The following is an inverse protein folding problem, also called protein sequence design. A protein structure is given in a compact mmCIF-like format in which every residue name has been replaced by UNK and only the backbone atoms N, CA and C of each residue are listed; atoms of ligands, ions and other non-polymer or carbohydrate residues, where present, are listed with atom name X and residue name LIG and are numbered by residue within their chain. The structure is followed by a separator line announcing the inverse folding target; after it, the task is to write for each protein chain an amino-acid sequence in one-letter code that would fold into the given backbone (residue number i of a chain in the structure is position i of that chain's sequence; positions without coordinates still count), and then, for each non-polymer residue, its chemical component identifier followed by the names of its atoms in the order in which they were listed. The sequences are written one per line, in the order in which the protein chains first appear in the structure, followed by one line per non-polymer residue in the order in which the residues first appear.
data_IF_822140802763
#
_entry.id   IF_822140802763
#
_cell.length_a   1.000
_cell.length_b   1.000
_cell.length_c   1.000
_cell.angle_alpha   90.00
_cell.angle_beta   90.00
_cell.angle_gamma   90.00
#
_symmetry.space_group_name_H-M   'P 1'
#
loop_
_entity.id
_entity.type
_entity.pdbx_description
1 polymer ?
#
# COMPACT_ATOMS: atom_id res chain seq x y z
N UNK A 1 21.02 -6.00 33.52
CA UNK A 1 20.35 -7.19 32.56
C UNK A 1 19.30 -7.64 33.54
N UNK A 2 18.76 -7.51 33.02
CA UNK A 2 16.93 -8.51 33.19
C UNK A 2 15.97 -8.36 32.91
N UNK A 3 15.96 -9.20 31.71
CA UNK A 3 15.30 -9.67 30.39
C UNK A 3 14.53 -10.76 30.59
N UNK A 4 12.80 -10.53 30.62
CA UNK A 4 12.35 -11.47 30.02
C UNK A 4 11.22 -12.26 31.46
N UNK A 5 9.93 -11.71 31.78
CA UNK A 5 8.61 -12.38 32.20
C UNK A 5 8.18 -12.40 30.65
N UNK A 6 8.39 -13.42 30.15
CA UNK A 6 7.42 -14.34 29.12
C UNK A 6 5.97 -14.24 29.67
N UNK A 7 5.29 -13.42 29.63
CA UNK A 7 4.00 -13.88 30.15
C UNK A 7 3.13 -15.29 29.49
N UNK A 8 3.11 -16.06 30.62
CA UNK A 8 1.98 -16.91 30.28
C UNK A 8 0.93 -16.38 29.89
N UNK A 9 0.52 -16.77 28.81
CA UNK A 9 -0.68 -16.97 28.19
C UNK A 9 -1.94 -17.54 29.29
N UNK A 10 -2.29 -16.87 29.54
CA UNK A 10 -3.16 -17.41 30.61
C UNK A 10 -4.37 -18.19 30.04
N UNK A 11 -4.74 -18.94 29.37
CA UNK A 11 -5.58 -19.18 28.97
C UNK A 11 -6.81 -19.26 28.90
N UNK A 12 -7.71 -17.94 28.14
CA UNK A 12 -8.79 -17.59 28.63
C UNK A 12 -10.15 -18.26 28.88
N UNK A 13 -10.05 -18.03 30.32
CA UNK A 13 -11.15 -19.01 30.68
C UNK A 13 -12.49 -19.19 30.08
N UNK A 14 -12.79 -20.40 29.11
CA UNK A 14 -13.64 -20.21 28.22
C UNK A 14 -14.74 -20.30 28.54
N UNK A 15 -15.21 -20.54 29.72
CA UNK A 15 -17.03 -20.06 30.38
C UNK A 15 -17.37 -18.25 30.38
N UNK A 16 -16.33 -17.41 30.37
CA UNK A 16 -15.96 -16.21 30.29
C UNK A 16 -15.96 -15.08 28.79
N UNK A 17 -15.88 -15.98 28.08
CA UNK A 17 -15.18 -15.56 26.32
C UNK A 17 -16.78 -14.62 25.95
N UNK A 18 -17.99 -15.02 26.36
CA UNK A 18 -19.08 -14.22 25.74
C UNK A 18 -19.38 -13.33 26.29
N UNK A 19 -18.80 -12.77 27.64
CA UNK A 19 -18.77 -11.23 28.13
C UNK A 19 -18.34 -10.39 27.44
N UNK A 20 -18.55 -9.60 26.84
CA UNK A 20 -17.74 -8.58 26.11
C UNK A 20 -18.50 -6.97 25.89
N UNK A 21 -18.05 -6.57 24.90
CA UNK A 21 -18.45 -4.68 25.41
C UNK A 21 -19.65 -4.96 24.24
N UNK A 22 -20.93 -4.27 24.18
CA UNK A 22 -21.33 -4.10 23.15
C UNK A 22 -21.48 -2.81 22.46
N UNK A 23 -20.21 -2.65 22.41
CA UNK A 23 -19.59 -1.33 21.31
C UNK A 23 -18.81 -1.95 20.43
N UNK A 24 -17.83 -1.98 21.19
CA UNK A 24 -16.53 -2.30 21.04
C UNK A 24 -16.23 -3.95 20.46
N UNK A 25 -16.74 -4.70 21.16
CA UNK A 25 -17.27 -5.90 21.24
C UNK A 25 -15.38 -6.33 22.07
N UNK A 26 -14.69 -6.16 22.61
CA UNK A 26 -13.50 -6.40 23.15
C UNK A 26 -14.05 -7.36 24.57
N UNK A 27 -13.02 -8.20 24.85
CA UNK A 27 -13.85 -9.31 25.67
C UNK A 27 -13.22 -8.70 27.22
N UNK A 28 -14.05 -9.53 28.13
CA UNK A 28 -13.75 -9.35 29.57
C UNK A 28 -12.64 -10.01 29.43
N UNK A 29 -12.18 -11.39 29.43
CA UNK A 29 -11.24 -12.58 29.61
C UNK A 29 -9.72 -11.82 29.49
N UNK A 30 -9.70 -10.17 27.95
CA UNK A 30 -8.66 -10.26 27.77
C UNK A 30 -7.70 -9.58 28.96
N UNK A 31 -8.46 -9.18 30.12
CA UNK A 31 -8.11 -7.95 30.95
C UNK A 31 -7.54 -6.66 30.36
N UNK A 32 -7.49 -6.23 29.55
CA UNK A 32 -7.28 -5.18 29.13
C UNK A 32 -8.61 -3.62 29.53
N UNK A 33 -9.12 -3.81 29.56
CA UNK A 33 -9.83 -2.88 30.43
C UNK A 33 -11.23 -3.28 31.15
N UNK A 34 -11.47 -2.48 31.88
CA UNK A 34 -12.35 -1.78 33.13
C UNK A 34 -13.82 -2.50 32.40
N UNK A 35 -14.97 -3.35 32.66
CA UNK A 35 -15.95 -3.25 32.05
C UNK A 35 -17.07 -2.83 32.85
N UNK A 36 -18.66 -2.11 32.57
CA UNK A 36 -19.13 -1.93 33.97
C UNK A 36 -20.70 -2.39 32.97
N UNK A 37 -21.37 -2.96 34.18
CA UNK A 37 -22.76 -3.56 33.99
C UNK A 37 -23.52 -2.23 34.46
N UNK A 38 -24.20 -1.60 33.03
CA UNK A 38 -25.32 -0.51 33.49
C UNK A 38 -26.91 -0.51 33.54
N UNK A 39 -27.31 -0.32 34.41
CA UNK A 39 -28.81 -0.30 34.90
C UNK A 39 -29.55 -0.90 34.22
N UNK A 40 -29.62 -0.48 32.68
CA UNK A 40 -30.13 -0.81 31.86
C UNK A 40 -29.99 -2.14 31.05
N UNK A 41 -29.08 -2.64 31.75
CA UNK A 41 -28.74 -4.40 31.07
C UNK A 41 -27.56 -3.91 30.14
N UNK A 42 -26.99 -3.35 30.00
CA UNK A 42 -25.82 -3.75 28.88
C UNK A 42 -24.59 -2.81 29.24
N UNK A 43 -23.35 -3.98 28.90
CA UNK A 43 -22.52 -4.17 29.42
C UNK A 43 -21.18 -3.28 28.22
N UNK A 44 -20.61 -2.63 29.35
CA UNK A 44 -19.78 -1.59 28.04
C UNK A 44 -18.06 -1.17 29.07
N UNK A 45 -17.13 -1.13 28.10
CA UNK A 45 -15.87 -0.91 28.44
C UNK A 45 -15.72 -0.11 29.07
N UNK A 46 -14.69 0.89 29.91
CA UNK A 46 -14.61 2.19 30.00
C UNK A 46 -14.18 3.23 28.78
N UNK A 47 -13.70 2.31 27.69
CA UNK A 47 -13.07 2.99 26.37
C UNK A 47 -14.61 3.40 26.14
N UNK A 48 -15.78 2.88 25.91
CA UNK A 48 -16.87 2.84 25.40
C UNK A 48 -17.84 3.67 26.10
N UNK A 49 -18.07 3.69 27.17
CA UNK A 49 -19.22 4.48 28.02
C UNK A 49 -18.31 6.00 28.24
N UNK A 50 -19.11 6.71 28.39
CA UNK A 50 -19.86 8.05 28.84
C UNK A 50 -19.56 7.87 30.23
N UNK A 51 -19.27 8.47 31.38
CA UNK A 51 -18.92 8.96 32.58
C UNK A 51 -19.43 10.60 32.82
N UNK A 52 -20.57 10.83 33.39
CA UNK A 52 -20.80 12.07 33.62
C UNK A 52 -20.59 12.21 35.46
N UNK A 53 -19.38 12.36 36.11
CA UNK A 53 -19.72 12.75 37.70
C UNK A 53 -20.47 13.61 38.21
N UNK A 54 -21.13 13.05 38.81
CA UNK A 54 -22.24 13.90 39.67
C UNK A 54 -21.27 15.09 40.45
N UNK A 55 -22.63 15.89 40.67
CA UNK A 55 -22.17 17.13 41.46
C UNK A 55 -21.10 17.30 42.33
N UNK A 56 -21.35 16.12 43.22
CA UNK A 56 -20.58 16.18 44.05
C UNK A 56 -19.37 14.88 44.26
N UNK A 57 -18.26 14.66 44.65
CA UNK A 57 -17.17 13.63 45.00
C UNK A 57 -18.24 12.57 45.73
N UNK A 58 -19.32 12.57 46.36
CA UNK A 58 -20.17 11.87 46.91
C UNK A 58 -20.98 10.58 46.15
N UNK A 59 -21.45 11.38 45.50
CA UNK A 59 -22.25 11.07 44.02
C UNK A 59 -21.85 9.88 43.09
N UNK A 60 -23.08 8.58 42.99
CA UNK A 60 -22.95 7.60 42.19
C UNK A 60 -21.96 8.36 40.49
N UNK A 61 -21.57 7.40 40.14
CA UNK A 61 -21.04 7.71 38.57
C UNK A 61 -22.41 7.32 37.47
N UNK A 62 -23.09 8.43 37.03
CA UNK A 62 -24.02 7.90 36.14
C UNK A 62 -22.91 8.04 34.79
N UNK A 63 -23.64 6.93 33.68
CA UNK A 63 -23.25 6.74 32.56
C UNK A 63 -24.30 6.78 31.25
N UNK A 64 -23.57 7.21 30.44
CA UNK A 64 -24.86 7.36 29.41
C UNK A 64 -24.78 6.14 28.31
N UNK A 65 -25.39 5.34 28.18
CA UNK A 65 -25.41 4.08 27.39
C UNK A 65 -25.01 4.36 25.85
N UNK A 66 -24.53 3.45 25.26
CA UNK A 66 -24.27 4.19 23.59
C UNK A 66 -25.24 2.90 23.56
N UNK A 67 -26.35 1.97 23.62
CA UNK A 67 -26.89 1.16 22.85
C UNK A 67 -28.73 2.01 23.12
N UNK A 68 -29.04 2.68 24.46
CA UNK A 68 -30.44 3.09 24.69
C UNK A 68 -30.26 4.19 24.77
N UNK A 69 -29.23 5.06 24.63
CA UNK A 69 -29.18 6.78 25.04
C UNK A 69 -29.43 7.10 26.46
N UNK A 70 -29.93 6.26 27.42
CA UNK A 70 -30.28 6.88 28.66
C UNK A 70 -29.17 6.94 29.80
N UNK A 71 -29.03 8.29 30.70
CA UNK A 71 -28.58 8.31 31.21
C UNK A 71 -28.02 7.18 32.66
N UNK A 72 -27.82 6.82 33.09
CA UNK A 72 -27.71 5.86 33.85
C UNK A 72 -26.94 5.31 34.91
N UNK A 73 -27.25 4.89 36.04
CA UNK A 73 -26.13 3.95 36.78
C UNK A 73 -25.22 2.85 36.37
N UNK A 74 -24.26 2.54 36.80
CA UNK A 74 -23.63 1.54 36.52
C UNK A 74 -22.94 0.85 37.29
N UNK A 75 -22.33 -0.54 37.35
CA UNK A 75 -21.39 -0.88 38.21
C UNK A 75 -20.30 -1.44 37.55
N UNK A 76 -19.39 -1.37 38.12
CA UNK A 76 -17.65 -2.15 37.56
C UNK A 76 -17.82 -3.85 37.76
N UNK A 77 -17.86 -4.36 36.93
CA UNK A 77 -18.09 -5.73 36.49
C UNK A 77 -16.76 -6.76 37.31
N UNK A 78 -16.52 -7.00 38.70
CA UNK A 78 -16.03 -7.46 39.58
C UNK A 78 -16.68 -8.63 40.51
N UNK A 79 -15.67 -9.71 41.12
CA UNK A 79 -15.74 -10.70 42.20
C UNK A 79 -16.46 -10.13 43.25
N UNK A 80 -16.51 -8.62 43.63
CA UNK A 80 -17.16 -8.12 44.80
C UNK A 80 -18.58 -7.12 44.47
N UNK A 81 -19.16 -7.90 43.17
CA UNK A 81 -20.58 -7.61 43.18
C UNK A 81 -21.81 -8.14 43.48
N UNK A 82 -22.90 -7.81 44.07
CA UNK A 82 -23.99 -8.61 44.46
C UNK A 82 -24.10 -9.51 43.61
N UNK A 83 -24.72 -10.72 44.57
CA UNK A 83 -25.04 -12.18 44.19
C UNK A 83 -26.10 -12.27 42.95
N UNK A 84 -26.90 -11.15 43.37
CA UNK A 84 -28.16 -11.19 42.24
C UNK A 84 -27.86 -10.75 40.67
N UNK A 85 -26.64 -9.53 40.67
CA UNK A 85 -25.73 -9.81 39.58
C UNK A 85 -24.83 -10.14 39.08
N UNK A 86 -24.19 -11.17 40.19
CA UNK A 86 -23.45 -12.34 39.64
C UNK A 86 -24.28 -13.36 38.53
N UNK A 87 -25.23 -13.30 38.95
CA UNK A 87 -26.47 -14.74 38.49
C UNK A 87 -26.60 -14.02 36.95
N UNK A 88 -26.40 -13.24 36.87
CA UNK A 88 -26.94 -12.84 35.15
C UNK A 88 -25.80 -12.91 34.40
N UNK A 89 -24.38 -13.62 34.68
CA UNK A 89 -23.14 -14.31 34.25
C UNK A 89 -22.58 -15.34 34.42
N UNK A 90 -23.59 -16.40 34.94
CA UNK A 90 -23.14 -17.54 35.29
C UNK A 90 -23.51 -18.36 34.08
N UNK A 91 -22.50 -19.30 33.89
CA UNK A 91 -22.43 -19.84 32.51
C UNK A 91 -23.69 -20.64 31.96
N UNK A 92 -24.18 -20.94 33.04
CA UNK A 92 -24.99 -21.97 32.35
C UNK A 92 -26.24 -21.12 33.09
N UNK A 93 -26.77 -20.18 32.90
CA UNK A 93 -28.31 -19.69 33.37
C UNK A 93 -29.49 -20.28 33.12
N UNK A 94 -29.95 -21.33 32.84
CA UNK A 94 -30.79 -22.30 32.77
C UNK A 94 -30.92 -23.33 34.00
N UNK A 95 -30.14 -23.09 34.51
CA UNK A 95 -29.71 -24.60 35.73
C UNK A 95 -30.40 -23.34 37.01
N UNK A 96 -30.21 -22.44 36.90
CA UNK A 96 -30.18 -21.26 38.06
C UNK A 96 -31.69 -20.63 38.08
N UNK A 97 -32.80 -20.94 37.67
CA UNK A 97 -34.10 -20.63 37.40
C UNK A 97 -34.37 -19.53 36.87
N UNK A 98 -33.42 -18.59 36.28
CA UNK A 98 -33.85 -16.95 36.13
C UNK A 98 -33.61 -16.34 34.67
N UNK A 99 -34.96 -16.53 34.70
CA UNK A 99 -35.97 -16.68 33.22
C UNK A 99 -35.00 -14.86 32.61
N UNK A 100 -34.54 -14.19 33.32
CA UNK A 100 -34.49 -12.66 33.59
C UNK A 100 -32.92 -13.38 32.86
N UNK A 101 -31.97 -13.91 33.69
CA UNK A 101 -30.33 -13.70 33.45
C UNK A 101 -30.41 -14.31 31.92
N UNK A 102 -31.33 -15.90 31.84
CA UNK A 102 -30.99 -15.99 30.33
C UNK A 102 -31.87 -14.97 29.10
N UNK A 103 -32.53 -14.78 29.16
CA UNK A 103 -32.81 -13.15 28.46
C UNK A 103 -31.66 -11.97 28.32
N UNK A 104 -31.24 -12.01 29.19
CA UNK A 104 -29.84 -11.17 29.40
C UNK A 104 -28.72 -11.38 28.56
N UNK A 105 -28.36 -12.62 28.51
CA UNK A 105 -27.50 -13.31 28.05
C UNK A 105 -27.56 -13.31 26.58
N UNK A 106 -29.23 -13.89 26.10
CA UNK A 106 -29.63 -13.84 24.90
C UNK A 106 -29.23 -12.43 24.01
N UNK A 107 -29.86 -11.36 24.41
CA UNK A 107 -29.72 -10.02 23.82
C UNK A 107 -28.09 -9.48 23.82
N UNK A 108 -27.57 -9.73 24.69
CA UNK A 108 -25.81 -10.21 24.54
C UNK A 108 -25.32 -10.61 23.43
N UNK A 109 -25.36 -11.65 23.56
CA UNK A 109 -25.16 -12.85 22.65
C UNK A 109 -26.09 -12.09 20.95
N UNK A 110 -26.91 -11.70 20.91
CA UNK A 110 -27.38 -11.27 19.76
C UNK A 110 -26.46 -9.86 19.04
N UNK A 111 -26.10 -9.34 20.37
CA UNK A 111 -25.47 -7.77 19.93
C UNK A 111 -23.97 -8.04 19.28
N UNK A 112 -23.17 -9.69 19.95
CA UNK A 112 -22.18 -9.99 19.15
C UNK A 112 -22.20 -10.66 17.53
N UNK A 113 -23.33 -11.42 17.55
CA UNK A 113 -23.45 -11.74 16.33
C UNK A 113 -23.67 -10.92 14.88
N UNK A 114 -24.50 -9.97 15.67
CA UNK A 114 -24.45 -8.38 14.68
C UNK A 114 -23.67 -7.96 14.16
N UNK A 115 -22.79 -7.95 15.11
CA UNK A 115 -21.20 -7.53 14.93
C UNK A 115 -20.03 -8.53 14.26
N UNK A 116 -20.17 -9.68 14.27
CA UNK A 116 -20.01 -11.27 13.66
C UNK A 116 -20.29 -10.86 12.08
N UNK A 117 -21.77 -10.56 11.75
CA UNK A 117 -22.20 -10.80 10.43
C UNK A 117 -21.49 -9.67 9.71
N UNK A 118 -21.55 -8.54 10.47
CA UNK A 118 -21.16 -6.83 9.96
C UNK A 118 -19.63 -6.94 9.88
N UNK A 119 -18.57 -7.49 10.47
CA UNK A 119 -17.05 -8.44 10.05
C UNK A 119 -17.09 -9.20 8.96
N UNK A 120 -17.57 -10.45 8.94
CA UNK A 120 -17.90 -10.81 7.26
C UNK A 120 -18.18 -10.57 6.70
N UNK A 121 -19.12 -9.23 6.30
CA UNK A 121 -19.42 -8.62 5.27
C UNK A 121 -17.95 -7.97 4.86
N UNK A 122 -17.52 -7.28 6.05
CA UNK A 122 -16.62 -6.02 5.60
C UNK A 122 -15.27 -6.92 5.11
N UNK A 123 -14.74 -8.39 5.76
CA UNK A 123 -13.93 -9.45 4.99
C UNK A 123 -14.12 -9.92 3.73
N UNK A 124 -15.49 -9.79 3.95
CA UNK A 124 -15.85 -10.75 2.08
C UNK A 124 -15.49 -9.43 0.92
N UNK A 125 -16.13 -8.49 1.14
CA UNK A 125 -15.37 -6.95 0.35
C UNK A 125 -14.00 -7.18 0.33
N UNK A 126 -13.30 -6.95 1.17
CA UNK A 126 -11.94 -7.12 1.33
C UNK A 126 -11.32 -7.99 0.53
N UNK A 127 -12.27 -9.35 0.56
CA UNK A 127 -11.30 -10.03 -0.40
C UNK A 127 -11.40 -9.88 -1.80
N UNK A 128 -13.13 -9.53 -2.52
CA UNK A 128 -13.30 -9.13 -3.45
C UNK A 128 -12.40 -8.05 -3.81
N UNK A 129 -12.32 -7.29 -3.35
CA UNK A 129 -11.31 -6.02 -3.78
C UNK A 129 -9.66 -6.60 -4.06
N UNK A 130 -9.54 -7.30 -3.01
CA UNK A 130 -7.98 -7.55 -3.24
C UNK A 130 -8.01 -8.82 -4.57
N UNK A 131 -9.34 -9.56 -4.80
CA UNK A 131 -9.12 -9.95 -6.05
C UNK A 131 -9.01 -9.92 -6.95
N UNK A 132 -9.86 -8.37 -7.29
CA UNK A 132 -9.96 -7.46 -8.32
C UNK A 132 -8.77 -6.49 -8.93
N UNK A 133 -7.93 -5.80 -7.09
CA UNK A 133 -6.61 -5.53 -7.65
C UNK A 133 -5.39 -6.50 -7.74
N UNK A 134 -5.67 -8.01 -7.66
CA UNK A 134 -4.36 -8.77 -7.92
C UNK A 134 -4.91 -9.19 -9.83
N UNK A 135 -5.99 -8.88 -10.25
CA UNK A 135 -6.41 -9.23 -12.04
C UNK A 135 -5.76 -7.99 -12.64
N UNK A 136 -6.25 -6.81 -12.09
CA UNK A 136 -5.98 -5.59 -13.03
C UNK A 136 -4.36 -5.72 -13.06
N UNK A 137 -3.64 -5.81 -11.67
CA UNK A 137 -2.12 -5.94 -11.88
C UNK A 137 -1.62 -7.10 -12.18
N UNK A 138 -2.05 -7.91 -12.42
CA UNK A 138 -1.54 -9.19 -13.74
C UNK A 138 -1.90 -8.96 -15.14
N UNK A 139 -2.55 -8.47 -15.58
CA UNK A 139 -3.01 -7.64 -16.74
C UNK A 139 -1.87 -6.63 -17.34
N UNK A 140 -2.34 -5.82 -16.14
CA UNK A 140 -1.30 -4.67 -16.52
C UNK A 140 0.72 -5.22 -16.74
N UNK A 141 0.84 -6.48 -16.04
CA UNK A 141 2.00 -6.64 -16.10
C UNK A 141 2.34 -7.14 -17.52
N UNK A 142 1.01 -8.20 -17.72
CA UNK A 142 1.50 -8.68 -18.89
C UNK A 142 1.43 -7.60 -20.49
N UNK A 143 0.61 -6.78 -20.00
CA UNK A 143 0.48 -5.79 -20.75
C UNK A 143 2.16 -5.20 -21.65
N UNK A 144 2.60 -5.20 -19.97
CA UNK A 144 3.76 -4.30 -20.30
C UNK A 144 5.10 -5.12 -20.92
N UNK A 145 4.87 -6.57 -20.30
CA UNK A 145 5.66 -7.26 -21.30
C UNK A 145 5.46 -7.24 -22.95
N UNK A 146 4.32 -7.49 -23.20
CA UNK A 146 4.14 -7.38 -24.70
C UNK A 146 4.60 -5.95 -25.01
N UNK A 147 4.57 -5.08 -24.85
CA UNK A 147 4.79 -3.79 -24.96
C UNK A 147 6.82 -3.88 -24.93
N UNK A 148 6.97 -4.33 -24.05
CA UNK A 148 8.67 -4.58 -23.96
C UNK A 148 9.12 -5.55 -25.35
N UNK A 149 8.33 -6.08 -25.45
CA UNK A 149 8.66 -6.83 -26.59
C UNK A 149 8.50 -6.41 -28.23
N UNK A 150 7.64 -5.26 -28.07
CA UNK A 150 7.04 -4.61 -29.53
C UNK A 150 8.18 -3.29 -29.45
N UNK A 151 8.39 -2.94 -28.32
CA UNK A 151 9.59 -1.67 -28.28
C UNK A 151 11.11 -2.76 -28.60
N UNK A 152 11.11 -3.49 -28.50
CA UNK A 152 12.32 -4.19 -29.23
C UNK A 152 12.29 -4.46 -30.21
N UNK A 153 11.32 -4.78 -31.02
CA UNK A 153 11.25 -5.00 -32.50
C UNK A 153 10.98 -3.67 -33.45
N UNK A 154 10.51 -2.35 -33.11
CA UNK A 154 10.46 -1.41 -33.09
C UNK A 154 12.21 -0.59 -33.27
N UNK A 155 12.71 -0.86 -32.47
CA UNK A 155 14.01 0.04 -32.22
C UNK A 155 14.63 -1.24 -33.31
N UNK A 156 14.70 -2.50 -33.49
CA UNK A 156 15.28 -3.16 -34.29
C UNK A 156 14.70 -2.88 -35.88
N UNK A 157 13.89 -2.38 -36.35
CA UNK A 157 13.64 -2.51 -37.29
C UNK A 157 14.25 -0.64 -37.62
N UNK A 158 14.06 0.08 -36.78
CA UNK A 158 14.42 1.67 -37.00
C UNK A 158 16.28 1.48 -37.01
N UNK A 159 17.09 0.64 -36.62
CA UNK A 159 18.08 0.24 -36.69
C UNK A 159 18.58 0.24 -38.41
N UNK A 160 17.63 -0.98 -38.61
CA UNK A 160 17.62 -1.64 -40.02
C UNK A 160 17.72 -0.61 -41.44
N UNK A 161 16.69 0.67 -41.07
CA UNK A 161 16.11 1.40 -41.80
C UNK A 161 16.98 2.65 -41.83
N UNK A 162 17.80 2.78 -40.60
CA UNK A 162 18.80 3.99 -40.36
C UNK A 162 20.08 3.73 -41.38
N UNK A 163 20.23 2.24 -41.01
CA UNK A 163 21.61 1.52 -41.67
C UNK A 163 21.74 1.95 -43.74
N UNK A 164 20.33 1.35 -43.70
CA UNK A 164 19.53 1.23 -45.08
C UNK A 164 19.68 2.71 -45.93
N UNK A 165 19.56 4.02 -45.32
CA UNK A 165 19.30 5.32 -45.37
C UNK A 165 20.90 6.04 -45.31
N UNK A 166 21.91 5.50 -44.24
CA UNK A 166 23.09 5.86 -44.51
C UNK A 166 23.97 5.12 -45.60
N UNK A 167 23.48 4.10 -45.75
CA UNK A 167 24.06 3.27 -47.35
C UNK A 167 23.43 4.06 -48.52
N UNK A 168 22.54 3.90 -48.82
CA UNK A 168 21.83 4.93 -49.80
C UNK A 168 22.28 6.55 -49.75
N UNK A 169 22.73 7.04 -49.09
CA UNK A 169 23.41 8.48 -48.81
C UNK A 169 24.93 7.88 -49.38
N UNK A 170 25.57 7.34 -48.84
CA UNK A 170 26.81 6.89 -49.54
C UNK A 170 27.27 6.39 -50.72
N UNK A 171 25.86 5.86 -51.73
CA UNK A 171 25.97 5.42 -52.64
C UNK A 171 25.76 6.43 -54.19
N UNK A 172 24.63 7.36 -53.12
CA UNK A 172 24.60 8.58 -53.70
C UNK A 172 26.41 9.49 -53.81
N UNK A 173 26.40 9.82 -52.48
CA UNK A 173 27.93 10.19 -52.52
C UNK A 173 29.11 9.50 -53.74
N UNK A 174 28.56 8.37 -53.58
CA UNK A 174 29.77 7.88 -54.74
C UNK A 174 29.56 8.02 -56.10
N UNK A 175 28.27 7.81 -56.30
CA UNK A 175 27.85 8.40 -57.65
C UNK A 175 27.99 10.08 -58.23
N UNK A 176 28.02 10.37 -57.31
CA UNK A 176 28.49 11.75 -57.44
C UNK A 176 29.64 12.02 -57.77
N UNK A 177 30.82 11.43 -56.60
CA UNK A 177 32.18 11.94 -57.28
C UNK A 177 32.61 10.90 -58.10
N UNK A 178 32.28 9.67 -58.84
CA UNK A 178 32.36 9.26 -59.78
C UNK A 178 32.28 10.18 -61.24
N UNK A 179 30.61 11.08 -61.61
CA UNK A 179 30.79 12.30 -62.36
C UNK A 179 31.57 12.96 -62.32
N UNK A 180 31.77 13.63 -60.58
CA UNK A 180 32.55 14.57 -61.31
C UNK A 180 34.12 14.43 -61.47
N UNK A 181 34.77 13.17 -61.20
CA UNK A 181 35.78 12.99 -61.96
C UNK A 181 35.97 12.24 -63.00
N UNK A 182 34.71 11.95 -63.80
CA UNK A 182 34.88 11.90 -64.93
C UNK A 182 34.43 13.58 -65.98
N UNK A 183 34.00 14.10 -65.15
CA UNK A 183 34.01 15.38 -65.92
C UNK A 183 35.60 16.23 -65.85
N UNK A 184 36.76 15.33 -64.64
CA UNK A 184 37.37 15.94 -64.80
C UNK A 184 38.75 15.50 -65.60
N UNK A 185 38.34 14.52 -65.74
CA UNK A 185 38.82 13.87 -67.00
C UNK A 185 38.94 13.72 -68.44
N UNK A 186 37.97 14.71 -68.29
CA UNK A 186 37.62 14.83 -70.19
C UNK A 186 38.11 16.88 -69.89
N UNK A 187 38.34 17.05 -69.19
CA UNK A 187 39.03 18.56 -69.46
C UNK A 187 40.87 18.13 -69.39
N UNK A 188 41.34 17.24 -68.93
CA UNK A 188 42.99 16.99 -68.81
C UNK A 188 43.46 16.31 -70.18
N UNK A 189 42.82 16.32 -71.21
CA UNK A 189 42.87 16.00 -72.54
C UNK A 189 43.75 17.58 -73.76
N UNK A 190 44.22 18.39 -72.50
CA UNK A 190 45.00 19.56 -73.06
C UNK A 190 45.77 20.55 -72.39
N UNK A 191 46.94 19.74 -71.49
CA UNK A 191 48.22 20.68 -71.40
C UNK A 191 48.85 19.39 -70.55
N UNK A 192 49.95 18.49 -71.80
CA UNK A 192 51.42 17.98 -71.46
C UNK A 192 52.35 19.21 -70.85
N UNK A 193 53.15 19.52 -69.76
CA UNK A 193 54.28 19.67 -69.61
C UNK A 193 54.50 19.87 -68.04
N UNK A 194 55.92 19.16 -68.35
CA UNK A 194 56.97 19.57 -67.15
C UNK A 194 56.57 19.77 -65.12
N UNK A 195 57.43 19.15 -64.58
CA UNK A 195 58.66 18.38 -64.00
C UNK A 195 59.35 18.06 -62.98
N UNK A 196 60.07 17.17 -63.16
CA UNK A 196 61.00 17.01 -61.52
C UNK A 196 60.79 16.99 -60.34
N UNK A 197 60.88 15.85 -60.01
CA UNK A 197 61.88 15.50 -58.79
C UNK A 197 60.88 15.29 -56.74
N UNK A 198 60.89 14.60 -56.18
CA UNK A 198 60.88 14.81 -55.31
C UNK A 198 60.94 13.19 -54.58
N UNK A 199 61.77 12.51 -54.11
CA UNK A 199 61.26 11.13 -53.04
C UNK A 199 61.60 11.70 -51.85
N UNK A 200 61.17 11.07 -51.06
CA UNK A 200 61.38 10.42 -49.83
C UNK A 200 60.39 9.33 -48.92
N UNK A 201 61.13 8.86 -48.22
CA UNK A 201 60.82 7.30 -47.60
C UNK A 201 60.32 7.45 -46.26
N UNK A 202 59.24 6.05 -45.67
CA UNK A 202 59.55 5.99 -44.48
C UNK A 202 57.53 5.16 -44.32
N UNK A 203 57.26 4.41 -44.08
CA UNK A 203 58.04 3.15 -43.01
C UNK A 203 56.99 2.83 -42.04
N UNK A 204 56.09 1.55 -41.36
CA UNK A 204 55.80 1.32 -40.78
C UNK A 204 54.60 2.22 -39.79
N UNK A 205 53.66 1.20 -39.39
CA UNK A 205 53.58 -0.23 -38.52
C UNK A 205 52.69 0.18 -37.29
N UNK A 206 51.53 -0.65 -37.52
CA UNK A 206 51.01 -1.62 -36.15
C UNK A 206 50.81 -0.90 -34.78
N UNK A 207 49.84 -0.78 -34.46
CA UNK A 207 48.96 -1.53 -32.73
C UNK A 207 50.30 -0.65 -31.98
N UNK A 208 49.37 -0.49 -30.98
CA UNK A 208 49.23 -0.93 -29.56
C UNK A 208 48.57 0.14 -28.42
N UNK A 209 47.24 -0.45 -27.79
CA UNK A 209 46.80 0.11 -26.46
C UNK A 209 48.19 0.64 -25.35
N UNK A 210 47.68 1.66 -24.22
CA UNK A 210 47.44 1.14 -22.87
C UNK A 210 47.63 2.92 -22.38
N UNK A 211 46.10 2.98 -21.55
CA UNK A 211 46.23 3.85 -19.88
C UNK A 211 47.13 4.82 -19.69
N UNK A 212 46.43 6.32 -19.10
CA UNK A 212 47.15 6.60 -18.00
C UNK A 212 45.66 7.39 -17.16
N UNK A 213 45.74 7.43 -16.05
CA UNK A 213 44.89 7.69 -15.07
C UNK A 213 44.98 9.20 -14.83
N UNK A 214 44.64 10.07 -14.50
CA UNK A 214 44.55 11.10 -13.33
C UNK A 214 43.18 11.54 -13.39
N UNK A 215 42.72 11.36 -12.04
CA UNK A 215 42.03 11.92 -10.93
C UNK A 215 42.55 13.36 -11.04
N UNK A 216 40.99 14.05 -11.06
CA UNK A 216 40.62 15.37 -9.73
C UNK A 216 39.49 14.88 -9.21
N UNK A 217 39.47 15.29 -7.77
CA UNK A 217 38.83 15.05 -6.58
C UNK A 217 38.33 16.90 -6.27
N UNK A 218 37.14 17.07 -5.94
CA UNK A 218 36.77 17.91 -4.76
C UNK A 218 35.85 18.62 -5.70
N UNK A 219 34.32 19.01 -4.88
CA UNK A 219 34.07 19.15 -3.76
C UNK A 219 32.94 18.79 -3.76
N UNK A 220 32.24 18.49 -2.49
CA UNK A 220 31.59 18.54 -1.17
C UNK A 220 31.27 20.25 -1.35
N UNK A 221 29.82 20.27 -0.75
CA UNK A 221 28.44 19.88 0.29
C UNK A 221 27.91 21.03 0.39
N UNK A 222 26.61 20.71 1.24
CA UNK A 222 25.81 22.24 1.92
C UNK A 222 24.57 21.86 0.24
N UNK A 223 23.02 22.33 0.76
CA UNK A 223 22.62 21.52 2.12
C UNK A 223 21.09 22.62 1.77
N UNK A 224 20.05 21.68 2.51
CA UNK A 224 18.59 22.08 2.84
C UNK A 224 17.64 22.68 2.21
N UNK A 225 16.97 22.89 1.69
CA UNK A 225 15.18 23.37 1.82
C UNK A 225 14.13 22.21 1.54
N UNK A 226 13.82 22.11 2.94
CA UNK A 226 12.85 21.92 3.21
C UNK A 226 11.09 22.42 3.34
N UNK A 227 10.72 22.48 2.36
CA UNK A 227 8.97 22.38 2.51
C UNK A 227 8.50 22.24 1.02
N UNK A 228 8.35 21.20 0.41
CA UNK A 228 7.11 20.65 -0.65
C UNK A 228 6.12 19.30 -0.17
N UNK A 229 4.95 19.79 -0.15
CA UNK A 229 4.00 19.51 -0.33
C UNK A 229 3.34 18.27 -0.03
N UNK A 230 2.87 17.14 1.07
CA UNK A 230 2.17 16.28 0.97
C UNK A 230 1.34 15.68 -0.82
N UNK A 231 1.92 14.89 -1.38
CA UNK A 231 0.72 14.54 -2.10
C UNK A 231 -0.18 13.84 -1.58
N UNK A 232 -1.14 14.19 -1.43
CA UNK A 232 -2.65 12.65 -1.38
C UNK A 232 -2.01 12.38 -2.12
N UNK A 233 -1.80 10.72 -2.32
CA UNK A 233 -2.44 10.03 -3.83
C UNK A 233 -3.25 9.46 -3.08
N UNK A 234 -4.43 9.57 -3.15
CA UNK A 234 -5.57 8.90 -3.18
C UNK A 234 -7.27 9.39 -3.58
N UNK A 235 -6.96 9.60 -5.16
CA UNK A 235 -8.30 9.58 -5.70
C UNK A 235 -8.40 9.10 -7.47
N UNK A 236 -8.74 8.05 -7.54
CA UNK A 236 -8.89 7.60 -8.72
C UNK A 236 -9.86 8.93 -8.91
N UNK A 237 -9.48 10.00 -10.12
CA UNK A 237 -10.23 11.15 -10.64
C UNK A 237 -10.89 9.72 -12.04
N UNK A 238 -12.19 9.00 -12.34
CA UNK A 238 -12.61 8.66 -13.78
C UNK A 238 -12.89 10.38 -14.25
N UNK A 239 -12.74 10.48 -15.24
CA UNK A 239 -13.72 12.18 -16.30
C UNK A 239 -15.06 11.43 -16.20
N UNK A 240 -15.87 12.64 -16.55
CA UNK A 240 -17.56 12.26 -16.58
C UNK A 240 -17.88 11.99 -18.00
N UNK A 241 -18.35 10.28 -17.93
CA UNK A 241 -18.56 10.10 -19.21
C UNK A 241 -20.15 10.07 -19.36
N UNK A 242 -20.20 11.32 -20.39
CA UNK A 242 -21.32 11.99 -21.27
C UNK A 242 -21.68 11.43 -22.14
N UNK A 243 -22.05 9.55 -21.50
CA UNK A 243 -22.62 8.85 -22.85
C UNK A 243 -23.86 8.21 -22.38
N UNK A 244 -24.73 9.06 -22.27
CA UNK A 244 -26.33 8.52 -22.13
C UNK A 244 -26.95 9.69 -21.88
N UNK A 245 -27.35 10.53 -23.21
CA UNK A 245 -28.27 11.44 -23.41
C UNK A 245 -29.79 10.21 -23.99
N UNK A 246 -30.11 9.76 -23.20
CA UNK A 246 -32.21 9.68 -23.58
C UNK A 246 -32.76 9.70 -22.48
#
# INVERSE_FOLDING_TARGET
MSRSEAGQAVEPNAYKLWIHCNRCYAQFTDKQHTFFLLACHHVFCERCVKVSAGRTPSDAPVFECPTCRRSVRGRQLINSMPNHFKQLFHPEPFTVGNDFAVTFQRCNHRHFDKYKERKEMEMEKLCKDIEVAKSVCQKRFLEAQMLRVERKKLMQRSRYIKAEEINRKAEMHRMTQTIRNRSLTSQNSSSAQSSVRGRSRGRGGTTHSSLSRRRSRDSRESDRSSSAKRNQITSFIHPPNHSFDL
#
